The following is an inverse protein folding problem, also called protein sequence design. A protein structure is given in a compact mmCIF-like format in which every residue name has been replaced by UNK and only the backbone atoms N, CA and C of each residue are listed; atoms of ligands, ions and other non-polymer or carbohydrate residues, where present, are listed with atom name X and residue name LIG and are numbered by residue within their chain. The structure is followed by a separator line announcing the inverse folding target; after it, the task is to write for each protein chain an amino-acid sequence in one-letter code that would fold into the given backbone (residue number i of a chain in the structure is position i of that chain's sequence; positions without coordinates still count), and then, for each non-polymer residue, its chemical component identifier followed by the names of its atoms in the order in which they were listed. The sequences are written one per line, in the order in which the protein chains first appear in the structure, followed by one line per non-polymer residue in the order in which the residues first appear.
data_IF_257196720906
#
_entry.id   IF_257196720906
#
_cell.length_a   1.000
_cell.length_b   1.000
_cell.length_c   1.000
_cell.angle_alpha   90.00
_cell.angle_beta   90.00
_cell.angle_gamma   90.00
#
_symmetry.space_group_name_H-M   'P 1'
#
loop_
_entity.id
_entity.type
_entity.pdbx_description
1 polymer ?
#
# COMPACT_ATOMS: atom_id res chain seq x y z
N UNK A 1 12.18 9.55 -10.61
CA UNK A 1 11.50 8.63 -10.03
C UNK A 1 10.38 9.39 -9.30
N UNK A 2 9.16 7.93 -9.47
CA UNK A 2 8.09 8.70 -8.89
C UNK A 2 7.97 8.20 -7.43
N UNK A 3 7.45 8.28 -6.14
CA UNK A 3 7.34 7.95 -4.81
C UNK A 3 6.06 7.96 -4.32
N UNK A 4 5.00 6.87 -4.06
CA UNK A 4 4.36 6.97 -3.07
C UNK A 4 4.36 6.47 -2.02
N UNK A 5 3.84 7.52 -0.90
CA UNK A 5 3.56 7.01 0.49
C UNK A 5 2.73 6.55 1.11
N UNK A 6 2.13 5.89 1.47
CA UNK A 6 0.34 5.49 2.02
C UNK A 6 0.90 5.06 3.46
N UNK A 7 0.10 6.02 4.43
CA UNK A 7 -0.06 5.97 5.86
C UNK A 7 -1.20 5.25 5.97
N UNK A 8 -2.00 3.58 6.62
CA UNK A 8 -2.85 3.30 6.96
C UNK A 8 -2.93 3.10 8.57
N UNK A 9 -3.84 3.17 8.93
CA UNK A 9 -4.63 2.86 10.16
C UNK A 9 -5.58 1.75 9.98
N UNK A 10 -4.87 0.56 10.99
CA UNK A 10 -5.86 -0.66 10.73
C UNK A 10 -6.28 -0.88 12.25
N UNK A 11 -6.78 -1.82 12.48
CA UNK A 11 -8.06 -2.21 13.38
C UNK A 11 -6.83 -3.50 14.23
N UNK A 12 -6.71 -3.17 15.23
CA UNK A 12 -5.68 -3.57 16.38
C UNK A 12 -6.40 -5.38 16.43
N UNK A 13 -5.30 -6.15 16.46
CA UNK A 13 -5.23 -7.53 16.29
C UNK A 13 -5.20 -8.36 14.92
N UNK A 14 -5.67 -7.22 13.64
CA UNK A 14 -5.50 -7.68 12.22
C UNK A 14 -4.33 -7.92 11.57
N UNK A 15 -3.34 -7.16 12.43
CA UNK A 15 -2.27 -6.73 11.20
C UNK A 15 -1.51 -7.75 10.27
N UNK A 16 -0.92 -9.26 10.90
CA UNK A 16 -0.81 -10.44 10.07
C UNK A 16 -1.58 -10.61 8.99
N UNK A 17 -2.85 -10.73 8.90
CA UNK A 17 -3.95 -10.98 8.15
C UNK A 17 -4.03 -9.67 7.25
N UNK A 18 -4.18 -7.99 7.39
CA UNK A 18 -3.97 -7.28 6.58
C UNK A 18 -2.77 -7.31 5.18
N UNK A 19 -1.69 -7.38 6.55
CA UNK A 19 -0.50 -7.41 5.85
C UNK A 19 -0.21 -8.71 4.63
N UNK A 20 -0.26 -9.39 4.98
CA UNK A 20 -0.68 -10.85 4.22
C UNK A 20 -1.42 -10.39 2.74
N UNK A 21 -2.43 -10.11 2.79
CA UNK A 21 -3.31 -9.28 2.02
C UNK A 21 -2.97 -8.12 1.12
N UNK A 22 -2.12 -7.51 1.82
CA UNK A 22 -1.15 -6.13 1.02
C UNK A 22 -0.12 -6.60 0.22
N UNK A 23 0.44 -7.97 0.81
CA UNK A 23 2.06 -8.45 -0.30
C UNK A 23 0.91 -9.41 -1.25
N UNK A 24 0.14 -9.90 -1.34
CA UNK A 24 -0.46 -10.28 -2.68
C UNK A 24 -1.36 -9.12 -3.73
N UNK A 25 -1.43 -8.17 -3.02
CA UNK A 25 -2.51 -7.04 -3.83
C UNK A 25 -1.29 -5.85 -4.17
N UNK A 26 -0.46 -5.70 -3.51
CA UNK A 26 0.80 -5.04 -4.19
C UNK A 26 1.73 -5.56 -5.11
N UNK A 27 2.06 -4.88 -6.11
CA UNK A 27 3.06 -5.13 -7.10
C UNK A 27 4.25 -5.92 -6.28
N UNK A 28 5.10 -6.77 -7.13
CA UNK A 28 6.91 -7.31 -6.68
C UNK A 28 7.20 -6.27 -7.31
N UNK A 29 8.35 -6.17 -6.15
CA UNK A 29 9.76 -4.98 -7.11
C UNK A 29 10.40 -5.80 -8.23
N UNK A 30 10.02 -4.97 -9.58
CA UNK A 30 11.13 -5.07 -10.50
C UNK A 30 10.28 -5.64 -11.48
N UNK A 31 8.40 -5.61 -11.06
CA UNK A 31 7.59 -5.83 -12.01
C UNK A 31 6.70 -4.22 -12.22
N UNK A 32 6.17 -4.25 -13.88
CA UNK A 32 5.65 -3.40 -13.99
C UNK A 32 5.60 -1.22 -14.26
N UNK A 33 7.14 -1.64 -13.75
CA UNK A 33 8.12 -0.15 -13.60
C UNK A 33 7.50 -0.06 -12.17
N UNK A 34 7.63 -0.95 -11.14
CA UNK A 34 7.59 -1.05 -9.81
C UNK A 34 9.35 -1.18 -9.59
N UNK A 35 9.63 0.07 -8.85
CA UNK A 35 11.47 -0.07 -8.57
C UNK A 35 11.36 -0.59 -7.37
N UNK A 36 10.71 -0.72 -5.97
CA UNK A 36 10.94 -0.91 -4.90
C UNK A 36 9.50 -0.66 -4.43
N UNK A 37 9.48 -1.44 -3.22
CA UNK A 37 7.67 -1.23 -2.44
C UNK A 37 8.56 -1.79 -0.52
N UNK A 38 8.19 -1.07 0.37
CA UNK A 38 8.56 -1.33 1.71
C UNK A 38 7.13 -1.29 2.34
N UNK A 39 6.96 -1.89 2.92
CA UNK A 39 6.18 -2.01 4.46
C UNK A 39 6.58 -1.96 5.72
N UNK A 40 6.57 -0.85 6.53
CA UNK A 40 6.70 -0.48 7.91
C UNK A 40 5.38 -0.44 8.82
N UNK A 41 6.10 -0.85 9.76
CA UNK A 41 5.29 -0.59 10.90
C UNK A 41 5.89 0.34 11.99
N UNK A 42 5.00 1.26 11.76
CA UNK A 42 4.77 2.31 12.50
C UNK A 42 4.64 2.02 13.84
N UNK A 43 4.96 2.73 14.81
CA UNK A 43 4.44 2.91 16.68
C UNK A 43 3.13 2.79 16.43
N UNK A 44 2.45 1.51 17.12
CA UNK A 44 1.10 1.25 17.63
C UNK A 44 0.65 2.52 18.85
N UNK A 45 0.05 3.50 18.54
CA UNK A 45 -0.55 4.00 19.34
C UNK A 45 -1.87 2.74 20.48
N UNK A 46 -2.22 3.70 21.39
CA UNK A 46 -3.34 2.43 22.71
C UNK A 46 -4.22 1.65 21.81
N UNK A 47 -4.45 1.87 21.08
CA UNK A 47 -5.84 1.04 20.07
C UNK A 47 -6.19 0.76 18.73
N UNK A 48 -4.75 1.70 17.83
CA UNK A 48 -4.33 1.38 16.30
C UNK A 48 -2.93 0.91 15.67
N UNK A 49 -2.78 0.37 14.98
CA UNK A 49 -1.45 0.12 14.53
C UNK A 49 -1.89 0.84 13.45
N UNK A 50 -0.69 1.30 13.27
CA UNK A 50 0.11 1.96 11.69
C UNK A 50 0.77 1.13 11.05
N UNK A 51 0.46 1.47 9.55
CA UNK A 51 1.47 0.57 8.78
C UNK A 51 1.84 1.86 7.49
N UNK A 52 2.96 2.38 7.18
CA UNK A 52 3.34 2.92 5.88
C UNK A 52 3.75 2.08 4.98
N UNK A 53 3.26 2.14 4.10
CA UNK A 53 3.60 1.59 2.43
C UNK A 53 4.70 2.74 1.46
N UNK A 54 5.34 2.72 1.00
CA UNK A 54 6.57 3.35 0.24
C UNK A 54 6.83 2.69 -0.79
N UNK A 55 6.05 3.05 -1.68
CA UNK A 55 6.09 2.27 -3.28
C UNK A 55 7.67 3.33 -4.02
N UNK A 56 8.66 3.03 -5.02
CA UNK A 56 8.94 3.38 -5.42
C UNK A 56 8.72 3.26 -7.25
N UNK A 57 8.71 3.91 -8.08
CA UNK A 57 8.29 3.66 -9.63
C UNK A 57 9.25 4.36 -10.89
N UNK A 58 8.79 3.61 -11.51
CA UNK A 58 10.23 4.67 -12.64
C UNK A 58 9.44 6.01 -13.18
N UNK A 59 8.25 5.81 -13.31
CA UNK A 59 7.33 7.01 -14.06
C UNK A 59 5.83 6.88 -13.05
N UNK A 60 5.62 8.21 -13.14
CA UNK A 60 3.93 8.06 -12.52
C UNK A 60 2.86 7.51 -13.33
N UNK A 61 3.28 7.10 -14.98
CA UNK A 61 2.38 6.37 -15.73
C UNK A 61 1.95 4.44 -15.09
N UNK A 62 3.54 4.69 -14.95
CA UNK A 62 3.54 2.79 -14.20
C UNK A 62 2.59 2.72 -13.35
N UNK A 63 2.69 3.89 -12.40
CA UNK A 63 2.03 3.85 -10.88
C UNK A 63 0.02 3.53 -11.36
N UNK A 64 -0.01 4.82 -12.46
CA UNK A 64 -1.86 4.97 -12.51
C UNK A 64 -1.97 3.36 -13.69
N UNK A 65 -1.04 2.89 -13.88
CA UNK A 65 -1.84 1.80 -14.84
C UNK A 65 -1.46 0.59 -14.28
N UNK A 66 -0.97 0.73 -13.41
CA UNK A 66 -1.38 -0.21 -12.21
C UNK A 66 -2.66 -0.27 -10.66
N UNK A 67 -2.65 1.06 -10.74
CA UNK A 67 -4.01 1.39 -9.94
C UNK A 67 -5.14 0.87 -10.73
N UNK A 68 -5.20 1.02 -12.42
CA UNK A 68 -6.30 0.66 -12.74
C UNK A 68 -6.48 -0.46 -12.84
N UNK A 69 -5.65 -1.77 -12.96
CA UNK A 69 -5.48 -3.05 -12.69
C UNK A 69 -5.87 -3.62 -11.86
N UNK A 70 -5.71 -2.88 -10.65
CA UNK A 70 -5.71 -3.20 -9.36
C UNK A 70 -7.15 -3.26 -8.89
N UNK A 71 -8.04 -2.40 -9.72
CA UNK A 71 -9.18 -1.97 -9.37
C UNK A 71 -10.25 -3.67 -9.83
N UNK A 72 -9.93 -3.99 -11.05
CA UNK A 72 -10.17 -5.17 -11.01
C UNK A 72 -10.25 -6.48 -10.21
N UNK A 73 -9.76 -6.55 -9.19
CA UNK A 73 -9.11 -7.60 -8.09
C UNK A 73 -10.62 -6.55 -7.40
N UNK A 74 -11.51 -7.36 -7.18
CA UNK A 74 -12.68 -6.49 -6.25
C UNK A 74 -13.09 -7.47 -5.04
N UNK A 75 -12.65 -8.53 -5.00
CA UNK A 75 -13.01 -9.24 -3.71
C UNK A 75 -11.41 -9.39 -2.85
N UNK A 76 -10.18 -9.13 -3.21
CA UNK A 76 -9.31 -8.79 -2.58
C UNK A 76 -8.94 -7.46 -2.10
N UNK A 77 -9.86 -6.53 -2.41
CA UNK A 77 -9.56 -5.04 -2.40
C UNK A 77 -10.59 -4.90 -1.01
N UNK A 78 -11.54 -5.31 -1.36
CA UNK A 78 -12.73 -5.61 0.13
C UNK A 78 -12.16 -5.99 1.06
N UNK A 79 -11.65 -7.07 1.04
CA UNK A 79 -11.03 -8.09 2.61
C UNK A 79 -10.24 -7.25 3.22
N UNK A 80 -9.46 -6.40 2.61
CA UNK A 80 -7.95 -5.42 2.95
C UNK A 80 -8.82 -4.18 3.39
N UNK A 81 -10.33 -3.50 2.65
CA UNK A 81 -10.71 -2.58 3.49
C UNK A 81 -11.15 -2.99 4.72
N UNK A 82 -11.73 -4.37 4.51
CA UNK A 82 -12.60 -4.90 6.24
C UNK A 82 -11.80 -4.24 7.03
N UNK A 83 -10.06 -4.07 6.84
CA UNK A 83 -9.14 -4.11 8.39
C UNK A 83 -8.69 -2.54 8.63
N UNK A 84 -8.97 -1.82 7.42
CA UNK A 84 -8.10 -0.16 7.63
C UNK A 84 -9.35 0.41 8.50
N UNK A 85 -9.09 1.42 9.18
CA UNK A 85 -9.95 2.00 9.74
C UNK A 85 -9.61 3.56 8.87
N UNK A 86 -8.85 4.08 8.46
CA UNK A 86 -8.29 5.12 7.24
C UNK A 86 -7.25 5.03 6.72
N UNK A 87 -7.09 6.43 5.90
CA UNK A 87 -5.87 5.76 5.60
C UNK A 87 -5.56 7.52 4.75
N UNK A 88 -4.22 7.68 4.42
CA UNK A 88 -3.49 8.92 3.46
C UNK A 88 -2.58 8.58 2.75
N UNK A 89 -2.54 8.93 1.52
CA UNK A 89 -1.68 8.80 0.72
C UNK A 89 -1.24 9.92 -0.08
N UNK A 90 0.61 9.88 -0.09
CA UNK A 90 1.08 11.45 -0.80
C UNK A 90 1.88 10.66 -2.25
N UNK A 91 2.06 11.85 -3.38
CA UNK A 91 2.32 11.50 -4.24
C UNK A 91 3.31 12.29 -4.83
N UNK A 92 4.72 11.95 -5.19
CA UNK A 92 5.68 12.50 -5.43
C UNK A 92 6.78 12.11 -6.36
N UNK A 93 6.97 13.19 -7.22
CA UNK A 93 8.61 13.01 -8.03
C UNK A 93 10.03 13.57 -7.29
N UNK A 94 10.62 12.89 -7.57
CA UNK A 94 12.05 12.86 -6.67
C UNK A 94 13.03 13.11 -7.92
N UNK A 95 13.50 14.42 -7.55
CA UNK A 95 14.73 14.53 -8.53
C UNK A 95 15.73 14.30 -8.27
#
# INVERSE_FOLDING_TARGET
MFIVTKLIHIKYGYESELLYGLKQYYPSPGTNGCINIEFSHVHPTNDKAEYMIRMLWKTQQDYHTWLSQRERNVTLKRKIQGYILSSKSNASYVH
#
